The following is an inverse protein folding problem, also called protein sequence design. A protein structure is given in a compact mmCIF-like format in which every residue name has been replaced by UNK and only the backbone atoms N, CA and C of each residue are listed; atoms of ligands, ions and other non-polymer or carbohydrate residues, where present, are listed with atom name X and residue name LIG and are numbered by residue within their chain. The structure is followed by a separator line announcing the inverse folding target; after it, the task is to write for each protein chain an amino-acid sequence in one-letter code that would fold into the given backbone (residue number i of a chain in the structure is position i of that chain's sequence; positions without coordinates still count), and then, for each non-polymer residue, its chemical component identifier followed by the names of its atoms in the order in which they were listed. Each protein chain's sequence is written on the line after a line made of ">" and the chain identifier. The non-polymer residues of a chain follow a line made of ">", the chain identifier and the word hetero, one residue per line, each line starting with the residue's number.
data_IF_603971636018
#
_entry.id   IF_603971636018
#
_cell.length_a   1.000
_cell.length_b   1.000
_cell.length_c   1.000
_cell.angle_alpha   90.00
_cell.angle_beta   90.00
_cell.angle_gamma   90.00
#
_symmetry.space_group_name_H-M   'P 1'
#
loop_
_entity.id
_entity.type
_entity.pdbx_description
1 polymer ?
#
# COMPACT_ATOMS: atom_id res chain seq x y z
N UNK A 1 62.99 -15.18 5.45
CA UNK A 1 62.35 -15.72 6.44
C UNK A 1 61.08 -16.48 5.18
N UNK A 2 61.16 -17.85 4.81
CA UNK A 2 60.31 -18.75 4.04
C UNK A 2 59.10 -19.37 5.10
N UNK A 3 57.79 -18.55 4.50
CA UNK A 3 56.49 -18.93 4.94
C UNK A 3 56.36 -20.07 4.51
N UNK A 4 56.52 -21.59 5.41
CA UNK A 4 55.82 -22.38 5.04
C UNK A 4 54.01 -22.59 4.79
N UNK A 5 53.66 -22.73 3.57
CA UNK A 5 51.97 -23.10 3.46
C UNK A 5 52.11 -24.28 3.47
N UNK A 6 50.74 -24.24 4.74
CA UNK A 6 50.22 -25.61 4.71
C UNK A 6 49.52 -26.33 4.08
N UNK A 7 49.10 -27.23 3.84
CA UNK A 7 47.75 -27.75 2.78
C UNK A 7 46.57 -27.62 3.85
N UNK A 8 45.19 -27.67 2.86
CA UNK A 8 44.40 -27.68 3.76
C UNK A 8 43.43 -29.22 3.67
N UNK A 9 42.99 -29.04 4.96
CA UNK A 9 42.27 -30.40 5.22
C UNK A 9 41.24 -30.70 4.19
N UNK A 10 40.79 -32.37 3.92
CA UNK A 10 39.43 -32.14 3.26
C UNK A 10 38.61 -32.24 4.26
N UNK A 11 38.32 -32.32 5.28
CA UNK A 11 37.30 -31.94 6.59
C UNK A 11 37.42 -30.28 6.77
N UNK A 12 38.21 -29.61 6.38
CA UNK A 12 38.26 -28.28 6.45
C UNK A 12 37.29 -27.67 5.27
N UNK A 13 37.70 -27.80 3.96
CA UNK A 13 36.95 -27.54 2.81
C UNK A 13 35.58 -27.87 3.12
N UNK A 14 35.60 -29.27 3.59
CA UNK A 14 33.80 -29.31 3.89
C UNK A 14 33.25 -27.99 4.65
N UNK A 15 33.97 -28.18 6.09
CA UNK A 15 33.57 -26.84 7.25
C UNK A 15 33.23 -25.66 6.27
N UNK A 16 34.27 -25.44 5.72
CA UNK A 16 34.65 -24.04 4.83
C UNK A 16 32.99 -23.67 3.72
N UNK A 17 32.83 -24.79 3.11
CA UNK A 17 31.52 -25.03 1.96
C UNK A 17 30.06 -24.36 2.86
N UNK A 18 30.48 -25.51 4.42
CA UNK A 18 29.06 -25.37 5.00
C UNK A 18 29.10 -23.83 5.26
N UNK A 19 30.13 -23.30 5.73
CA UNK A 19 29.64 -21.50 6.26
C UNK A 19 29.54 -21.03 5.40
N UNK A 20 29.80 -21.25 4.05
CA UNK A 20 29.73 -20.32 3.00
C UNK A 20 28.51 -20.77 2.13
N UNK A 21 27.76 -22.10 2.41
CA UNK A 21 26.44 -22.04 2.16
C UNK A 21 25.18 -21.40 2.87
N UNK A 22 25.77 -21.57 4.55
CA UNK A 22 24.88 -20.81 4.80
C UNK A 22 24.78 -19.37 5.42
N UNK A 23 25.83 -18.55 4.83
CA UNK A 23 26.09 -16.86 4.22
C UNK A 23 25.55 -16.58 3.09
N UNK A 24 25.15 -17.56 2.19
CA UNK A 24 24.34 -17.41 1.12
C UNK A 24 23.42 -17.42 0.93
N UNK A 25 23.02 -18.54 1.92
CA UNK A 25 21.22 -18.80 2.22
C UNK A 25 20.63 -17.19 3.20
N UNK A 26 21.59 -17.10 4.05
CA UNK A 26 20.77 -15.84 4.81
C UNK A 26 20.77 -14.28 4.11
N UNK A 27 21.83 -14.42 3.03
CA UNK A 27 21.56 -13.11 1.92
C UNK A 27 20.36 -13.50 1.15
N UNK A 28 20.33 -14.37 0.81
CA UNK A 28 18.92 -14.96 -0.45
C UNK A 28 17.63 -14.47 0.87
N UNK A 29 17.24 -14.74 1.78
CA UNK A 29 16.37 -14.61 3.07
C UNK A 29 15.91 -13.10 3.26
N UNK A 30 17.43 -12.68 3.22
CA UNK A 30 17.18 -11.00 3.45
C UNK A 30 16.50 -10.47 1.41
N UNK A 31 16.65 -11.13 0.85
CA UNK A 31 16.12 -10.37 -0.52
C UNK A 31 15.11 -10.87 -0.38
N UNK A 32 13.83 -11.82 0.28
CA UNK A 32 13.07 -12.57 0.10
C UNK A 32 12.16 -11.08 1.19
N UNK A 33 12.59 -11.08 2.67
CA UNK A 33 12.17 -10.20 3.39
C UNK A 33 12.12 -8.50 2.63
N UNK A 34 13.24 -8.04 1.51
CA UNK A 34 13.06 -6.87 0.70
C UNK A 34 12.19 -7.13 0.17
N UNK A 35 11.75 -8.09 -0.52
CA UNK A 35 10.29 -7.93 -1.83
C UNK A 35 9.02 -7.74 -0.69
N UNK A 36 8.87 -8.24 0.22
CA UNK A 36 7.91 -8.53 1.20
C UNK A 36 7.46 -6.43 1.37
N UNK A 37 8.65 -5.82 1.63
CA UNK A 37 8.69 -4.48 2.12
C UNK A 37 8.12 -3.64 0.74
N UNK A 38 8.84 -4.08 -0.06
CA UNK A 38 8.16 -3.31 -1.17
C UNK A 38 6.83 -3.38 -1.94
N UNK A 39 5.86 -4.66 -1.38
CA UNK A 39 4.45 -4.76 -1.66
C UNK A 39 3.55 -3.66 -0.77
N UNK A 40 4.38 -3.53 0.93
CA UNK A 40 3.08 -2.75 1.30
C UNK A 40 3.06 -1.33 0.84
N UNK A 41 4.78 -0.73 0.77
CA UNK A 41 4.81 0.55 -0.03
C UNK A 41 3.62 0.65 -1.74
N UNK A 42 4.08 -0.22 -2.00
CA UNK A 42 3.01 -0.06 -3.34
C UNK A 42 1.59 -0.04 -3.11
N UNK A 43 0.64 -1.21 -2.01
CA UNK A 43 -0.91 -0.90 -1.72
C UNK A 43 -0.52 0.70 -0.93
N UNK A 44 0.57 1.25 -0.20
CA UNK A 44 0.15 2.20 0.43
C UNK A 44 -0.03 3.91 -0.79
N UNK A 45 0.63 3.49 -1.83
CA UNK A 45 0.84 4.40 -2.99
C UNK A 45 -0.44 3.74 -4.12
N UNK A 46 -1.35 3.08 -4.23
CA UNK A 46 -2.74 3.01 -4.87
C UNK A 46 -3.79 3.78 -4.05
N UNK A 47 -3.35 3.53 -2.58
CA UNK A 47 -4.28 4.02 -1.69
C UNK A 47 -4.76 5.34 -1.70
N UNK A 48 -3.45 5.66 -1.93
CA UNK A 48 -2.73 7.41 -2.18
C UNK A 48 -3.80 8.16 -3.74
N UNK A 49 -3.54 7.43 -4.67
CA UNK A 49 -4.09 7.55 -5.51
C UNK A 49 -5.44 7.46 -5.56
N UNK A 50 -6.05 5.80 -4.76
CA UNK A 50 -7.56 6.37 -4.98
C UNK A 50 -8.32 7.46 -4.40
N UNK A 51 -7.38 7.93 -2.80
CA UNK A 51 -7.91 8.91 -2.53
C UNK A 51 -7.78 10.22 -3.18
N UNK A 52 -7.06 10.39 -3.96
CA UNK A 52 -6.67 11.61 -5.10
C UNK A 52 -8.29 11.59 -6.21
N UNK A 53 -8.11 10.34 -6.67
CA UNK A 53 -9.14 10.39 -7.50
C UNK A 53 -10.51 10.33 -7.15
N UNK A 54 -10.86 10.03 -5.65
CA UNK A 54 -11.78 10.43 -5.07
C UNK A 54 -12.22 12.51 -4.76
N UNK A 55 -11.54 12.70 -4.74
CA UNK A 55 -10.88 14.05 -4.36
C UNK A 55 -11.35 15.05 -6.05
N UNK A 56 -10.85 14.35 -6.71
CA UNK A 56 -10.62 14.55 -8.54
C UNK A 56 -12.37 14.10 -8.85
N UNK A 57 -12.83 13.54 -8.59
CA UNK A 57 -14.84 12.98 -8.74
C UNK A 57 -15.52 14.00 -8.11
N UNK A 58 -15.08 14.60 -6.48
CA UNK A 58 -16.04 15.48 -5.84
C UNK A 58 -15.64 17.13 -6.68
N UNK A 59 -14.21 17.23 -7.25
CA UNK A 59 -14.18 18.79 -7.88
C UNK A 59 -14.98 18.35 -9.37
N UNK A 60 -14.82 17.60 -9.97
CA UNK A 60 -15.75 17.87 -11.85
C UNK A 60 -17.20 18.13 -11.14
N UNK A 61 -17.49 17.07 -9.59
CA UNK A 61 -19.19 17.37 -9.73
C UNK A 61 -19.41 19.06 -9.21
N UNK A 62 -18.26 19.23 -8.68
CA UNK A 62 -18.89 20.83 -8.05
C UNK A 62 -18.94 21.59 -9.69
N UNK A 63 -18.52 21.72 -10.81
CA UNK A 63 -18.32 22.23 -11.90
C UNK A 63 -19.89 22.36 -12.71
N UNK A 64 -20.64 21.49 -11.76
CA UNK A 64 -21.97 21.23 -12.37
C UNK A 64 -23.22 21.16 -11.36
N UNK A 65 -22.46 21.97 -9.80
CA UNK A 65 -23.94 22.14 -9.14
C UNK A 65 -23.69 23.69 -8.10
N UNK A 66 -24.69 23.70 -7.95
CA UNK A 66 -24.85 25.32 -7.39
C UNK A 66 -24.28 25.05 -5.56
N UNK A 67 -22.56 24.88 -5.52
CA UNK A 67 -22.41 25.33 -3.99
C UNK A 67 -21.84 24.00 -3.49
N UNK A 68 -21.06 23.96 -2.57
CA UNK A 68 -20.79 22.63 -2.11
C UNK A 68 -21.86 21.28 -1.46
N UNK A 69 -22.82 22.04 -0.52
CA UNK A 69 -24.03 21.21 -0.12
C UNK A 69 -24.42 20.68 -1.28
N UNK A 70 -24.59 20.95 -2.29
CA UNK A 70 -25.47 20.28 -3.49
C UNK A 70 -24.50 18.81 -4.13
N UNK A 71 -23.03 18.97 -3.74
CA UNK A 71 -21.98 17.64 -4.59
C UNK A 71 -23.08 16.50 -4.03
N UNK A 72 -23.15 15.29 -4.86
CA UNK A 72 -23.77 14.37 -4.46
C UNK A 72 -22.93 13.34 -4.14
N UNK A 73 -22.46 13.46 -2.62
CA UNK A 73 -21.33 12.59 -2.11
C UNK A 73 -21.50 11.09 -2.20
N UNK A 74 -22.73 10.52 -2.12
CA UNK A 74 -23.05 9.23 -2.20
C UNK A 74 -23.17 8.71 -2.94
N UNK A 75 -23.50 9.36 -4.61
CA UNK A 75 -23.21 8.93 -5.46
C UNK A 75 -21.78 8.51 -6.30
N UNK A 76 -21.03 9.61 -5.95
CA UNK A 76 -19.83 9.32 -5.84
C UNK A 76 -18.73 8.60 -5.35
N UNK A 77 -19.23 8.65 -4.07
CA UNK A 77 -18.72 7.32 -2.87
C UNK A 77 -18.98 5.77 -3.93
N UNK A 78 -20.21 5.38 -3.96
CA UNK A 78 -21.02 4.63 -4.29
C UNK A 78 -19.86 4.26 -6.07
N UNK A 79 -20.00 4.94 -6.67
CA UNK A 79 -19.00 5.07 -8.03
C UNK A 79 -17.49 4.92 -8.03
N UNK A 80 -16.96 5.57 -6.74
CA UNK A 80 -15.21 5.43 -6.34
C UNK A 80 -15.14 4.17 -5.70
N UNK A 81 -16.38 3.66 -4.89
CA UNK A 81 -15.77 2.49 -4.01
C UNK A 81 -15.93 0.89 -5.41
N UNK A 82 -16.77 1.44 -5.98
CA UNK A 82 -16.69 0.17 -7.78
C UNK A 82 -15.60 -0.29 -8.23
N UNK A 83 -14.88 1.51 -8.55
CA UNK A 83 -14.04 1.23 -9.62
C UNK A 83 -12.61 1.05 -8.70
N UNK A 84 -12.35 1.29 -7.17
CA UNK A 84 -11.21 1.07 -6.65
C UNK A 84 -11.29 -0.17 -5.80
N UNK A 85 -12.58 -0.65 -5.51
CA UNK A 85 -12.66 -1.76 -4.57
C UNK A 85 -13.70 -3.18 -4.63
N UNK A 86 -15.04 -2.76 -5.36
CA UNK A 86 -15.89 -3.61 -5.28
C UNK A 86 -15.80 -4.44 -7.09
N UNK A 87 -15.58 -3.80 -7.85
CA UNK A 87 -15.34 -4.51 -9.48
C UNK A 87 -14.68 -5.57 -9.02
N UNK A 88 -14.61 -6.30 -10.44
CA UNK A 88 -13.78 -7.52 -10.74
C UNK A 88 -12.18 -7.58 -10.93
N UNK A 89 -12.03 -6.08 -11.55
CA UNK A 89 -10.82 -5.88 -12.10
C UNK A 89 -10.61 -4.79 -10.76
N UNK A 90 -10.89 -4.31 -10.15
CA UNK A 90 -10.79 -3.11 -8.71
C UNK A 90 -8.53 -3.29 -8.35
N UNK A 91 -8.34 -2.30 -8.49
CA UNK A 91 -6.94 -2.25 -8.40
C UNK A 91 -6.70 -2.38 -7.07
N UNK A 92 -7.94 -2.99 -5.83
CA UNK A 92 -8.01 -2.12 -4.29
C UNK A 92 -8.39 -3.43 -3.99
N UNK A 93 -9.00 -4.17 -4.17
CA UNK A 93 -10.14 -5.42 -4.12
C UNK A 93 -9.82 -6.60 -2.92
N UNK A 94 -8.37 -6.93 -3.18
CA UNK A 94 -7.93 -7.83 -1.92
C UNK A 94 -7.07 -6.75 -1.18
N UNK A 95 -6.95 -6.00 -0.77
CA UNK A 95 -6.03 -4.83 0.07
C UNK A 95 -6.80 -3.96 0.74
N UNK A 96 -7.76 -3.73 0.80
CA UNK A 96 -8.85 -2.48 1.47
C UNK A 96 -10.53 -3.12 1.65
N UNK A 97 -10.44 -3.12 3.18
CA UNK A 97 -11.75 -2.88 3.94
C UNK A 97 -13.14 -1.84 3.07
N UNK A 98 -14.24 -2.43 2.10
CA UNK A 98 -14.55 -0.93 1.44
C UNK A 98 -15.73 -0.43 2.30
N UNK A 99 -15.94 -1.34 3.19
CA UNK A 99 -16.60 -0.64 4.43
C UNK A 99 -16.57 0.38 5.21
N UNK A 100 -15.25 0.34 5.34
CA UNK A 100 -14.72 1.09 6.06
C UNK A 100 -13.99 2.30 5.42
N UNK A 101 -14.23 2.22 3.96
CA UNK A 101 -13.37 3.40 3.01
C UNK A 101 -15.07 4.13 2.50
N UNK A 102 -14.44 5.53 2.72
CA UNK A 102 -16.02 6.14 2.85
C UNK A 102 -14.94 7.85 2.33
N UNK A 103 -16.18 8.38 1.79
CA UNK A 103 -15.97 9.75 1.27
C UNK A 103 -17.24 11.31 2.51
N UNK A 104 -16.36 11.59 3.62
CA UNK A 104 -17.15 12.19 4.53
C UNK A 104 -17.05 13.36 4.09
N UNK A 105 -18.43 14.74 4.49
CA UNK A 105 -18.53 15.85 4.43
C UNK A 105 -18.98 16.40 5.79
N UNK A 106 -18.17 17.73 5.93
CA UNK A 106 -18.80 18.46 7.16
C UNK A 106 -18.32 19.80 6.52
N UNK A 107 -20.17 20.67 6.18
CA UNK A 107 -20.01 21.70 5.36
C UNK A 107 -19.45 21.47 4.04
N UNK A 108 -18.51 22.63 3.65
CA UNK A 108 -17.43 22.50 2.86
C UNK A 108 -15.92 21.53 2.95
N UNK A 109 -16.26 21.33 3.63
CA UNK A 109 -14.85 20.12 3.82
C UNK A 109 -15.21 19.20 3.57
N UNK A 110 -14.51 18.39 2.80
CA UNK A 110 -14.30 16.96 2.45
C UNK A 110 -13.18 16.02 2.97
N UNK A 111 -13.64 14.78 3.61
CA UNK A 111 -12.31 13.49 4.27
C UNK A 111 -12.45 12.78 3.80
N UNK A 112 -11.65 12.13 2.69
CA UNK A 112 -11.35 10.65 2.23
C UNK A 112 -10.40 9.52 2.93
N UNK A 113 -11.22 8.87 3.54
CA UNK A 113 -10.49 7.73 4.38
C UNK A 113 -10.43 6.34 3.41
N UNK A 114 -9.51 6.14 3.41
CA UNK A 114 -9.33 4.79 2.58
C UNK A 114 -8.76 3.92 4.00
N UNK A 115 -8.80 2.55 4.12
CA UNK A 115 -8.33 1.32 5.06
C UNK A 115 -7.74 0.48 4.35
N UNK A 116 -6.96 0.12 4.15
CA UNK A 116 -6.01 -0.73 3.46
C UNK A 116 -5.67 -2.12 4.85
N UNK A 117 -6.28 -3.14 4.18
CA UNK A 117 -5.93 -4.21 5.31
C UNK A 117 -4.63 -4.73 5.38
N UNK A 118 -4.37 -5.50 6.57
CA UNK A 118 -2.82 -5.76 6.71
C UNK A 118 -3.06 -7.28 7.26
N UNK A 119 -2.46 -8.19 6.76
CA UNK A 119 -2.22 -9.55 7.52
C UNK A 119 -2.02 -9.41 8.75
N UNK A 120 -2.37 -9.97 9.71
CA UNK A 120 -2.15 -10.08 11.19
C UNK A 120 -2.32 -8.65 11.96
N UNK A 121 -2.89 -7.89 10.78
CA UNK A 121 -3.32 -6.26 11.96
C UNK A 121 -4.87 -6.14 11.98
N UNK A 122 -5.51 -6.43 13.07
CA UNK A 122 -7.13 -6.06 12.99
C UNK A 122 -7.29 -4.58 12.75
N UNK A 123 -6.16 -3.64 13.33
CA UNK A 123 -6.35 -2.49 12.98
C UNK A 123 -6.06 -2.00 11.74
N UNK A 124 -5.20 -2.17 10.79
CA UNK A 124 -4.50 -2.27 9.43
C UNK A 124 -4.12 -0.89 9.02
N UNK A 125 -4.09 -0.29 7.88
CA UNK A 125 -3.68 1.04 7.62
C UNK A 125 -4.58 1.93 7.59
N UNK A 126 -5.26 2.96 8.15
CA UNK A 126 -6.22 4.21 7.82
C UNK A 126 -5.39 5.49 7.51
N UNK A 127 -5.57 5.91 6.13
CA UNK A 127 -5.31 6.76 5.36
C UNK A 127 -6.59 7.88 5.22
N UNK A 128 -6.02 8.80 6.02
CA UNK A 128 -7.17 10.06 5.90
C UNK A 128 -6.47 11.27 5.13
N UNK A 129 -7.42 11.84 3.97
CA UNK A 129 -7.09 12.78 3.13
C UNK A 129 -8.16 14.15 3.10
N UNK A 130 -7.63 15.01 3.61
CA UNK A 130 -8.75 16.12 4.25
C UNK A 130 -8.65 16.94 2.68
N UNK A 131 -9.44 17.83 2.18
CA UNK A 131 -9.59 18.64 1.24
C UNK A 131 -10.71 19.40 1.40
N UNK A 132 -10.43 20.83 0.96
CA UNK A 132 -11.55 22.06 1.18
C UNK A 132 -11.86 22.32 -0.34
N UNK A 133 -13.08 22.79 -0.58
CA UNK A 133 -12.98 23.47 -1.82
C UNK A 133 -13.13 24.70 -2.29
N UNK A 134 -12.72 25.14 -3.67
CA UNK A 134 -12.42 26.58 -3.71
C UNK A 134 -13.98 26.79 -3.78
N UNK A 135 -13.95 27.75 -2.46
CA UNK A 135 -15.48 28.59 -2.93
C UNK A 135 -16.05 29.64 -4.11
#
# INVERSE_FOLDING_TARGET
>A
MKVRQGGFSLVEALVALVVLSLGVLSVAAMQFKAMQSVRSGYQQSLASVAALDAQERVWAAIAHVEGCQSVPVASIESAWRDAWFLDEEAPLKRSVDPAQSAIGRSGCQFDVTVKIDVPDDENGIRLEYRFLLPL
#
